data_IF_137900434775
#
_entry.id   IF_137900434775
#
_cell.length_a   1.000
_cell.length_b   1.000
_cell.length_c   1.000
_cell.angle_alpha   90.00
_cell.angle_beta   90.00
_cell.angle_gamma   90.00
#
_symmetry.space_group_name_H-M   'P 1'
#
loop_
_entity.id
_entity.type
_entity.pdbx_description
1 polymer ?
#
# COMPACT_ATOMS: atom_id res chain seq x y z
N UNK A 1 6.10 -26.19 22.74
CA UNK A 1 4.66 -24.96 22.83
C UNK A 1 4.36 -23.92 21.44
N UNK A 2 3.47 -24.37 21.21
CA UNK A 2 2.77 -23.84 19.65
C UNK A 2 2.83 -22.27 20.16
N UNK A 3 3.76 -21.54 19.48
CA UNK A 3 3.32 -19.97 19.18
C UNK A 3 2.22 -19.74 18.43
N UNK A 4 1.38 -19.55 19.24
CA UNK A 4 -0.10 -19.44 19.00
C UNK A 4 -0.20 -17.91 17.94
N UNK A 5 0.25 -17.92 17.02
CA UNK A 5 0.72 -17.01 15.92
C UNK A 5 -1.22 -16.45 15.97
N UNK A 6 -1.31 -15.64 16.29
CA UNK A 6 -2.29 -14.08 16.21
C UNK A 6 -2.19 -13.94 15.03
N UNK A 7 -3.57 -14.53 14.35
CA UNK A 7 -3.53 -14.43 13.33
C UNK A 7 -3.22 -12.73 12.52
N UNK A 8 -1.63 -12.69 12.19
CA UNK A 8 -1.03 -11.51 11.31
C UNK A 8 -1.72 -9.92 11.29
N UNK A 9 -1.09 -9.37 11.91
CA UNK A 9 -1.12 -8.01 11.55
C UNK A 9 -1.96 -7.73 10.00
N UNK A 10 -2.58 -6.81 9.74
CA UNK A 10 -3.15 -6.58 8.67
C UNK A 10 -2.11 -6.29 7.68
N UNK A 11 -1.52 -6.75 6.27
CA UNK A 11 -0.40 -6.35 5.68
C UNK A 11 -0.62 -5.20 5.74
N UNK A 12 0.38 -3.93 5.47
CA UNK A 12 0.50 -2.47 5.27
C UNK A 12 1.54 -2.50 4.42
N UNK A 13 0.70 -1.70 3.35
CA UNK A 13 1.03 -0.84 2.38
C UNK A 13 1.72 0.45 2.34
N UNK A 14 2.92 0.83 2.68
CA UNK A 14 3.54 1.95 2.20
C UNK A 14 4.14 2.38 0.97
N UNK A 15 3.41 3.79 0.81
CA UNK A 15 2.96 4.61 0.11
C UNK A 15 3.90 6.27 0.23
N UNK A 16 4.31 6.42 -1.42
CA UNK A 16 4.57 7.68 -0.73
C UNK A 16 3.55 9.22 -0.43
N UNK A 17 3.84 9.53 0.73
CA UNK A 17 3.11 10.72 1.23
C UNK A 17 3.46 12.08 0.65
N UNK A 18 4.23 12.48 -0.28
CA UNK A 18 4.10 13.79 -0.98
C UNK A 18 3.90 13.30 -1.88
N UNK A 19 2.99 12.54 -3.06
CA UNK A 19 2.49 12.16 -3.95
C UNK A 19 1.17 12.14 -3.69
N UNK A 20 0.80 13.03 -4.99
CA UNK A 20 -0.80 13.17 -5.16
C UNK A 20 -1.83 11.96 -5.75
N UNK A 21 -0.90 11.23 -6.57
CA UNK A 21 -1.50 9.92 -7.29
C UNK A 21 -1.51 9.27 -6.01
N UNK A 22 -0.64 8.58 -4.94
CA UNK A 22 -0.09 7.58 -4.12
C UNK A 22 -1.77 8.22 -2.79
N UNK A 23 -1.44 9.56 -3.30
CA UNK A 23 -3.02 9.59 -1.60
C UNK A 23 -4.23 9.51 -2.40
N UNK A 24 -4.18 9.85 -3.81
CA UNK A 24 -5.60 9.11 -4.59
C UNK A 24 -5.74 7.68 -4.44
N UNK A 25 -4.70 7.07 -4.21
CA UNK A 25 -5.04 6.12 -4.61
C UNK A 25 -5.37 5.17 -3.17
N UNK A 26 -4.79 5.33 -2.57
CA UNK A 26 -4.56 4.92 -0.50
C UNK A 26 -6.13 5.18 -0.76
N UNK A 27 -6.75 6.75 -0.94
CA UNK A 27 -8.13 7.15 -0.71
C UNK A 27 -9.03 6.26 -1.43
N UNK A 28 -9.06 5.51 -2.90
CA UNK A 28 -9.69 4.93 -3.64
C UNK A 28 -9.57 3.36 -2.90
N UNK A 29 -8.59 2.47 -2.20
CA UNK A 29 -8.59 1.54 -2.01
C UNK A 29 -9.10 1.81 -0.67
N UNK A 30 -9.29 2.79 0.26
CA UNK A 30 -9.94 2.50 1.43
C UNK A 30 -11.42 2.54 1.33
N UNK A 31 -11.90 3.56 0.09
CA UNK A 31 -13.15 3.15 -0.19
C UNK A 31 -13.79 2.39 -0.53
N UNK A 32 -13.01 1.45 -1.77
CA UNK A 32 -13.62 0.16 -2.08
C UNK A 32 -13.53 -0.92 -1.26
N UNK A 33 -12.90 -0.70 -0.08
CA UNK A 33 -12.96 -1.70 1.13
C UNK A 33 -14.36 -1.40 1.60
N UNK A 34 -14.59 -0.48 2.09
CA UNK A 34 -15.77 -0.18 2.78
C UNK A 34 -16.74 -0.47 2.20
N UNK A 35 -17.18 -0.25 0.39
CA UNK A 35 -17.93 -0.73 -0.46
C UNK A 35 -18.39 -2.30 -0.07
N UNK A 36 -17.20 -3.30 0.11
CA UNK A 36 -17.10 -4.77 0.05
C UNK A 36 -17.49 -5.30 1.11
N UNK A 37 -17.37 -4.01 2.07
CA UNK A 37 -17.74 -4.71 3.81
C UNK A 37 -19.26 -4.36 3.88
N UNK A 38 -20.28 -5.01 4.11
CA UNK A 38 -21.13 -4.53 5.07
C UNK A 38 -21.15 -3.83 6.50
N UNK A 39 -20.13 -3.63 7.04
CA UNK A 39 -19.87 -3.08 7.98
C UNK A 39 -18.36 -2.67 8.07
N UNK A 40 -18.01 -1.44 8.37
CA UNK A 40 -16.53 -0.84 9.24
C UNK A 40 -15.92 -2.19 9.36
N UNK A 41 -15.28 -2.98 9.10
CA UNK A 41 -14.48 -4.28 9.32
C UNK A 41 -13.85 -4.04 10.92
N UNK A 42 -14.15 -4.53 11.71
CA UNK A 42 -13.86 -4.70 13.51
C UNK A 42 -12.08 -4.57 12.99
N UNK A 43 -11.99 -5.53 11.85
CA UNK A 43 -10.35 -5.70 11.20
C UNK A 43 -10.48 -5.17 10.08
N UNK A 44 -9.54 -4.08 10.03
CA UNK A 44 -8.85 -3.58 8.60
C UNK A 44 -8.42 -4.76 7.57
N UNK A 45 -8.93 -5.19 6.42
CA UNK A 45 -7.78 -5.76 5.89
C UNK A 45 -6.96 -5.64 5.46
N UNK A 46 -6.31 -4.07 5.23
CA UNK A 46 -5.36 -3.46 4.49
C UNK A 46 -4.90 -2.20 5.59
N UNK A 47 -3.80 -2.18 6.15
CA UNK A 47 -3.50 -0.76 6.53
C UNK A 47 -2.38 -0.16 5.74
N UNK A 48 -2.26 1.21 5.91
CA UNK A 48 -1.42 2.31 4.73
C UNK A 48 -0.46 3.26 6.42
N UNK A 49 0.63 3.34 5.29
CA UNK A 49 1.71 4.13 5.87
C UNK A 49 2.76 4.97 5.13
N UNK A 50 3.09 5.58 5.33
CA UNK A 50 3.84 6.82 4.38
C UNK A 50 5.62 5.89 4.62
N UNK A 51 6.27 5.98 3.42
CA UNK A 51 7.36 5.49 3.50
C UNK A 51 8.48 6.39 4.20
N UNK A 52 8.00 7.44 4.00
CA UNK A 52 8.61 8.25 5.10
C UNK A 52 8.50 8.52 6.96
N UNK A 53 7.22 7.61 7.28
CA UNK A 53 6.92 7.79 8.29
C UNK A 53 7.82 7.17 9.80
N UNK A 54 7.35 6.93 10.98
CA UNK A 54 7.30 6.39 12.26
C UNK A 54 7.51 5.07 11.91
N UNK A 55 6.23 4.02 11.65
CA UNK A 55 6.48 2.67 11.10
C UNK A 55 7.09 2.82 10.19
N UNK A 56 7.75 3.11 9.07
CA UNK A 56 8.29 3.00 8.08
C UNK A 56 10.10 2.77 8.48
N UNK A 57 10.53 3.64 9.17
CA UNK A 57 11.52 3.90 9.96
C UNK A 57 11.87 3.06 10.80
N UNK A 58 10.89 2.52 11.97
CA UNK A 58 10.75 1.41 12.67
C UNK A 58 11.12 -0.21 12.23
N UNK A 59 10.71 -0.68 11.11
CA UNK A 59 10.35 -1.68 10.16
C UNK A 59 11.70 -1.53 9.55
N UNK A 60 12.41 -0.20 8.80
CA UNK A 60 14.11 -0.66 8.54
C UNK A 60 15.15 -0.73 9.32
N UNK A 61 14.57 -0.37 10.67
CA UNK A 61 16.04 -0.36 11.91
C UNK A 61 15.77 -1.49 11.86
N UNK A 62 14.61 -2.39 11.87
CA UNK A 62 14.48 -4.08 12.07
C UNK A 62 15.24 -4.27 11.01
N UNK A 63 15.87 -4.28 9.55
CA UNK A 63 15.66 -5.17 8.41
C UNK A 63 14.63 -5.47 8.01
N UNK A 64 13.51 -5.25 7.76
CA UNK A 64 12.37 -5.86 7.58
C UNK A 64 11.75 -4.89 5.92
N UNK A 65 12.23 -4.15 5.99
CA UNK A 65 11.85 -2.73 4.48
C UNK A 65 13.48 -2.36 4.54
N UNK A 66 13.24 -2.35 2.94
CA UNK A 66 14.44 -2.11 2.35
C UNK A 66 14.25 -0.37 2.42
N UNK A 67 15.84 0.21 2.50
CA UNK A 67 16.10 1.40 2.31
C UNK A 67 15.84 2.84 1.37
N UNK A 68 15.59 2.11 0.54
CA UNK A 68 14.45 3.30 -0.78
C UNK A 68 13.26 3.56 -0.24
N UNK A 69 13.06 4.95 -1.47
CA UNK A 69 11.87 5.54 -0.89
C UNK A 69 10.68 5.69 -2.01
N UNK A 70 11.45 4.86 -3.48
CA UNK A 70 11.29 5.07 -4.25
C UNK A 70 9.75 4.19 -4.94
N UNK A 71 9.11 3.36 -4.58
CA UNK A 71 9.11 2.24 -4.86
C UNK A 71 7.41 2.13 -3.59
N UNK A 72 6.45 1.79 -4.08
CA UNK A 72 5.18 0.91 -3.43
C UNK A 72 5.75 -0.08 -2.59
N UNK A 73 5.68 -0.12 -1.19
CA UNK A 73 6.12 -1.63 -0.57
C UNK A 73 4.78 -2.08 0.28
N UNK A 74 4.29 -3.45 0.16
CA UNK A 74 3.43 -4.33 0.53
C UNK A 74 4.27 -4.66 1.60
N UNK A 75 4.03 -5.07 3.21
CA UNK A 75 4.71 -5.80 3.82
C UNK A 75 3.83 -6.35 5.02
N UNK A 76 4.38 -8.28 4.69
CA UNK A 76 3.49 -8.41 6.12
C UNK A 76 4.32 -9.19 6.61
N UNK A 77 4.23 -10.14 7.75
CA UNK A 77 4.68 -10.56 8.86
C UNK A 77 6.13 -11.89 8.09
N UNK A 78 5.75 -12.03 6.80
CA UNK A 78 6.72 -13.21 6.04
C UNK A 78 7.02 -12.82 4.52
N UNK A 79 6.50 -11.88 4.52
CA UNK A 79 7.38 -11.24 3.07
C UNK A 79 6.93 -9.31 2.63
N UNK A 80 7.65 -9.12 1.69
CA UNK A 80 7.61 -7.82 1.04
C UNK A 80 7.66 -7.94 -0.31
N UNK A 81 6.20 -7.18 -0.89
CA UNK A 81 6.41 -6.96 -2.26
C UNK A 81 6.67 -5.80 -2.66
N UNK A 82 7.13 -5.52 -3.86
CA UNK A 82 7.36 -3.96 -4.16
C UNK A 82 6.57 -3.68 -5.30
N UNK A 83 6.52 -1.93 -5.69
CA UNK A 83 6.02 -2.01 -7.36
C UNK A 83 4.60 -2.29 -7.41
N UNK A 84 4.52 -3.04 -8.88
CA UNK A 84 3.63 -3.46 -9.49
C UNK A 84 3.22 -4.86 -8.50
N UNK A 85 3.97 -5.57 -8.34
CA UNK A 85 3.56 -6.96 -7.52
C UNK A 85 3.01 -6.11 -6.14
N UNK A 86 3.20 -5.02 -5.34
CA UNK A 86 2.84 -4.58 -4.24
C UNK A 86 1.13 -4.01 -4.16
N UNK A 87 1.12 -3.54 -5.66
CA UNK A 87 -0.44 -2.90 -5.95
C UNK A 87 -0.89 -4.27 -6.14
N UNK A 88 -0.63 -5.35 -7.07
CA UNK A 88 -1.79 -6.29 -7.44
C UNK A 88 -2.15 -7.24 -5.64
N UNK A 89 -0.66 -7.21 -5.24
CA UNK A 89 -1.33 -7.89 -3.69
C UNK A 89 -2.13 -7.15 -2.83
N UNK A 90 -2.06 -5.41 -2.61
CA UNK A 90 -3.21 -4.86 -2.27
C UNK A 90 -4.67 -4.70 -2.73
N UNK A 91 -4.57 -5.21 -3.90
CA UNK A 91 -6.04 -5.35 -4.49
C UNK A 91 -6.47 -6.96 -4.03
N UNK A 92 -5.66 -7.66 -4.11
CA UNK A 92 -6.18 -9.12 -3.72
C UNK A 92 -6.62 -9.00 -1.84
N UNK A 93 -5.67 -8.08 -1.42
CA UNK A 93 -5.75 -8.24 0.24
C UNK A 93 -7.93 -7.52 0.78
N UNK A 94 -7.66 -6.26 -0.54
CA UNK A 94 -8.72 -5.88 -0.04
C UNK A 94 -10.34 -6.55 -0.59
N UNK A 95 -10.48 -7.57 -1.22
CA UNK A 95 -11.26 -8.28 -1.84
C UNK A 95 -11.32 -7.83 -3.65
N UNK A 96 -10.60 -7.15 -4.31
CA UNK A 96 -10.80 -7.08 -5.85
C UNK A 96 -9.76 -7.99 -6.58
N UNK A 97 -10.22 -9.51 -6.37
CA UNK A 97 -9.93 -10.31 -7.14
C UNK A 97 -9.51 -10.37 -8.86
N UNK A 98 -10.63 -9.79 -9.12
CA UNK A 98 -10.92 -9.65 -10.42
C UNK A 98 -9.86 -8.84 -11.08
N UNK A 99 -9.72 -7.19 -10.33
CA UNK A 99 -8.98 -6.22 -11.08
C UNK A 99 -7.86 -6.75 -10.77
N UNK A 100 -7.10 -7.78 -9.94
CA UNK A 100 -5.88 -7.91 -9.53
C UNK A 100 -5.29 -9.03 -10.77
N UNK A 101 -6.48 -9.69 -11.28
CA UNK A 101 -6.20 -10.34 -11.95
C UNK A 101 -6.10 -9.67 -13.76
N UNK A 102 -6.95 -9.19 -13.86
CA UNK A 102 -6.81 -8.09 -15.30
C UNK A 102 -5.33 -7.46 -15.37
N UNK A 103 -5.20 -7.10 -14.08
CA UNK A 103 -3.61 -6.12 -14.26
C UNK A 103 -2.64 -7.62 -14.34
N UNK A 104 -2.69 -8.64 -13.53
CA UNK A 104 -1.56 -9.48 -13.89
C UNK A 104 -2.01 -10.38 -15.52
N UNK A 105 -3.15 -10.19 -16.37
CA UNK A 105 -2.82 -10.71 -17.46
C UNK A 105 -2.08 -9.86 -18.64
N UNK A 106 -2.02 -8.55 -18.19
CA UNK A 106 -0.79 -7.92 -18.58
C UNK A 106 0.70 -8.38 -18.80
N UNK A 107 1.54 -8.50 -19.65
CA UNK A 107 3.06 -9.25 -19.72
C UNK A 107 3.40 -8.30 -18.38
N UNK A 108 4.50 -9.41 -18.07
CA UNK A 108 5.08 -8.69 -16.78
C UNK A 108 6.30 -7.61 -17.46
N UNK A 109 6.82 -7.38 -18.43
CA UNK A 109 7.37 -6.45 -19.35
C UNK A 109 7.04 -4.79 -19.03
N UNK A 110 5.55 -5.37 -19.62
CA UNK A 110 4.20 -4.01 -19.79
C UNK A 110 4.16 -3.40 -18.55
N UNK A 111 3.99 -4.48 -17.39
CA UNK A 111 3.37 -4.30 -16.28
C UNK A 111 4.56 -3.29 -15.86
N UNK A 112 5.75 -3.56 -15.77
CA UNK A 112 6.61 -3.38 -14.77
C UNK A 112 6.93 -1.70 -15.88
N UNK A 113 7.07 -1.79 -17.29
CA UNK A 113 7.40 -0.21 -17.76
C UNK A 113 6.85 0.38 -17.08
N UNK A 114 5.46 0.20 -17.24
CA UNK A 114 3.63 0.90 -16.67
C UNK A 114 4.49 1.86 -15.47
N UNK A 115 4.52 0.74 -14.62
CA UNK A 115 4.95 1.18 -13.43
C UNK A 115 5.93 2.53 -13.31
N UNK A 116 7.01 1.88 -13.52
CA UNK A 116 8.37 2.56 -13.77
C UNK A 116 8.09 3.98 -14.25
N UNK A 117 7.14 3.56 -15.62
CA UNK A 117 6.78 5.48 -16.36
C UNK A 117 6.29 6.11 -15.23
N UNK A 118 4.86 5.80 -14.65
CA UNK A 118 3.98 6.40 -13.40
C UNK A 118 5.00 6.63 -12.63
N UNK A 119 5.95 5.82 -12.17
CA UNK A 119 7.01 6.27 -10.61
C UNK A 119 7.48 7.41 -11.02
N UNK A 120 8.10 7.45 -12.40
CA UNK A 120 8.75 8.20 -12.62
C UNK A 120 8.47 9.85 -13.03
N UNK A 121 6.89 9.75 -13.38
CA UNK A 121 6.48 11.22 -13.90
C UNK A 121 4.84 11.50 -13.29
N UNK A 122 4.88 10.39 -12.38
CA UNK A 122 4.08 10.75 -11.06
C UNK A 122 3.69 11.94 -10.19
N UNK A 123 5.01 12.99 -9.94
CA UNK A 123 4.78 14.12 -9.42
C UNK A 123 4.82 15.21 -10.91
N UNK A 124 5.12 14.80 -11.46
CA UNK A 124 5.01 15.64 -12.78
C UNK A 124 3.31 15.73 -13.13
N UNK A 125 2.67 14.40 -13.88
CA UNK A 125 1.71 14.70 -13.64
C UNK A 125 0.28 15.04 -12.65
N UNK A 126 0.62 14.46 -11.66
CA UNK A 126 -0.71 15.07 -10.51
C UNK A 126 0.00 15.80 -9.66
N UNK A 127 1.29 16.14 -9.32
CA UNK A 127 1.46 16.83 -8.52
C UNK A 127 1.98 16.49 -7.21
N UNK A 128 2.51 17.19 -6.28
CA UNK A 128 2.89 17.06 -4.62
C UNK A 128 1.75 17.12 -3.79
N UNK A 129 1.50 16.24 -2.86
CA UNK A 129 0.43 17.32 -1.49
C UNK A 129 1.27 18.00 -0.87
N UNK A 130 0.43 19.03 -0.66
CA UNK A 130 0.98 20.07 0.66
C UNK A 130 1.42 19.07 2.03
N UNK A 131 3.08 19.52 2.21
CA UNK A 131 3.39 18.71 3.48
C UNK A 131 2.18 18.88 4.82
N UNK A 132 1.87 17.60 5.38
CA UNK A 132 0.91 18.16 6.56
C UNK A 132 -0.73 17.65 6.32
N UNK A 133 -1.06 17.66 4.28
CA UNK A 133 -2.14 17.13 4.60
C UNK A 133 -2.53 15.70 4.80
N UNK A 134 -3.63 15.25 6.00
CA UNK A 134 -3.87 14.29 6.28
C UNK A 134 -4.76 13.79 5.05
N UNK A 135 -4.54 12.35 5.39
CA UNK A 135 -5.72 11.38 4.36
C UNK A 135 -6.61 11.84 5.90
N UNK A 136 -8.03 11.31 5.21
CA UNK A 136 -8.77 11.26 6.23
C UNK A 136 -8.47 10.12 6.82
N UNK A 137 -8.29 10.06 7.94
CA UNK A 137 -7.64 9.17 8.35
C UNK A 137 -8.49 8.82 9.50
N UNK A 138 -9.17 6.85 9.31
CA UNK A 138 -9.11 5.98 10.74
C UNK A 138 -7.68 5.89 11.03
N UNK A 139 -7.01 5.39 12.57
CA UNK A 139 -6.06 5.64 13.22
C UNK A 139 -5.91 4.67 12.90
N UNK A 140 -6.65 3.59 12.89
CA UNK A 140 -6.37 1.95 12.85
C UNK A 140 -5.96 1.62 11.28
N UNK A 141 -6.34 2.83 10.20
CA UNK A 141 -6.43 2.24 9.01
C UNK A 141 -4.68 3.09 8.38
N UNK A 142 -4.11 4.33 8.99
CA UNK A 142 -3.28 5.02 8.51
C UNK A 142 -2.20 4.82 9.58
N UNK A 143 -1.52 4.27 9.29
CA UNK A 143 -0.43 4.55 10.78
C UNK A 143 0.86 5.80 10.24
N UNK A 144 0.99 6.30 11.34
CA UNK A 144 2.33 7.62 11.57
C UNK A 144 3.63 7.02 10.64
#
# INVERSE_FOLDING_TARGET
MAATSDPISPPVLFYDGDCALCHGAVRRLLRWECLNGKRPAAQPKLRFAPLDGHTAEALRKQGELPGHREAVILWTDQETAEGEAAVSAALRAIGRPRLAGAFGRLPAPLRRAGYRLTARYRHRWFGRVPAGCPLPADPARVLP
#
